data_IF_329197979511
#
_entry.id   IF_329197979511
#
_cell.length_a   1.000
_cell.length_b   1.000
_cell.length_c   1.000
_cell.angle_alpha   90.00
_cell.angle_beta   90.00
_cell.angle_gamma   90.00
#
_symmetry.space_group_name_H-M   'P 1'
#
loop_
_entity.id
_entity.type
_entity.pdbx_description
1 polymer ?
#
# COMPACT_ATOMS: atom_id res chain seq x y z
N UNK A 1 -58.57 43.04 38.87
CA UNK A 1 -58.87 43.06 37.32
C UNK A 1 -57.47 43.85 36.32
N UNK A 2 -57.15 43.19 36.80
CA UNK A 2 -56.25 42.64 35.39
C UNK A 2 -55.30 42.92 34.45
N UNK A 3 -54.05 42.75 34.60
CA UNK A 3 -53.02 43.32 33.79
C UNK A 3 -53.16 42.86 32.30
N UNK A 4 -52.55 43.64 31.74
CA UNK A 4 -52.57 42.80 29.97
C UNK A 4 -50.76 43.17 29.81
N UNK A 5 -50.10 42.15 29.49
CA UNK A 5 -48.62 42.45 28.75
C UNK A 5 -48.61 41.29 28.02
N UNK A 6 -48.56 42.59 26.45
CA UNK A 6 -48.41 41.84 25.27
C UNK A 6 -47.08 40.36 24.97
N UNK A 7 -47.35 39.24 25.14
CA UNK A 7 -46.90 38.23 25.09
C UNK A 7 -46.33 38.53 23.37
N UNK A 8 -44.90 38.18 23.84
CA UNK A 8 -44.09 37.83 22.39
C UNK A 8 -43.83 36.65 22.38
N UNK A 9 -44.33 35.93 21.29
CA UNK A 9 -44.38 34.41 20.76
C UNK A 9 -43.08 34.14 20.90
N UNK A 10 -42.27 34.06 21.58
CA UNK A 10 -40.77 32.84 21.86
C UNK A 10 -41.14 31.48 21.30
N UNK A 11 -40.84 31.45 19.89
CA UNK A 11 -41.01 29.91 18.81
C UNK A 11 -40.25 28.87 20.14
N UNK A 12 -40.86 28.02 20.86
CA UNK A 12 -39.93 26.72 21.04
C UNK A 12 -39.29 25.59 20.63
N UNK A 13 -37.91 26.12 21.15
CA UNK A 13 -36.53 25.02 20.10
C UNK A 13 -36.47 23.84 20.96
N UNK A 14 -37.16 22.83 19.64
CA UNK A 14 -37.26 21.64 19.60
C UNK A 14 -35.96 21.18 19.69
N UNK A 15 -35.38 19.53 20.31
CA UNK A 15 -33.75 18.76 20.34
C UNK A 15 -33.86 18.91 19.15
N UNK A 16 -34.29 19.20 18.17
CA UNK A 16 -33.90 18.98 16.72
C UNK A 16 -33.47 20.02 15.71
N UNK A 17 -33.66 21.66 16.79
CA UNK A 17 -33.15 22.66 15.80
C UNK A 17 -31.54 22.86 15.91
N UNK A 18 -31.45 22.46 14.46
CA UNK A 18 -29.96 22.64 14.40
C UNK A 18 -29.27 23.71 14.21
N UNK A 19 -28.55 24.99 14.53
CA UNK A 19 -28.33 26.13 13.98
C UNK A 19 -28.00 26.16 12.61
N UNK A 20 -28.72 27.26 11.91
CA UNK A 20 -28.58 27.04 10.68
C UNK A 20 -27.24 28.03 10.36
N UNK A 21 -26.55 27.18 9.49
CA UNK A 21 -25.15 28.40 8.87
C UNK A 21 -25.49 29.54 8.40
N UNK A 22 -24.72 30.61 8.14
CA UNK A 22 -24.67 32.29 7.74
C UNK A 22 -23.37 32.03 6.50
N UNK A 23 -23.75 31.59 5.05
CA UNK A 23 -22.60 31.85 4.44
C UNK A 23 -22.38 33.38 4.16
N UNK A 24 -21.45 33.82 3.97
CA UNK A 24 -21.02 35.15 3.73
C UNK A 24 -20.92 34.59 2.38
N UNK A 25 -21.58 36.67 1.46
CA UNK A 25 -21.45 36.97 0.35
C UNK A 25 -20.26 36.17 -0.72
N UNK A 26 -19.41 36.11 -0.55
CA UNK A 26 -17.90 35.84 -1.33
C UNK A 26 -18.34 34.53 -1.03
N UNK A 27 -18.17 33.58 0.17
CA UNK A 27 -18.58 31.89 -0.30
C UNK A 27 -19.77 31.79 -1.19
N UNK A 28 -20.93 32.40 -0.99
CA UNK A 28 -21.82 32.15 -1.81
C UNK A 28 -21.67 32.31 -3.58
N UNK A 29 -20.75 33.16 -3.67
CA UNK A 29 -19.95 33.70 -5.09
C UNK A 29 -19.27 32.96 -5.72
N UNK A 30 -17.91 32.07 -4.44
CA UNK A 30 -16.90 31.04 -4.82
C UNK A 30 -18.00 30.01 -4.99
N UNK A 31 -18.67 29.57 -4.54
CA UNK A 31 -19.75 28.29 -4.60
C UNK A 31 -20.42 28.40 -6.03
N UNK A 32 -20.98 29.30 -6.58
CA UNK A 32 -21.49 29.66 -7.55
C UNK A 32 -20.93 29.76 -9.04
N UNK A 33 -19.43 29.47 -8.83
CA UNK A 33 -18.34 29.95 -9.81
C UNK A 33 -18.01 28.53 -9.99
N UNK A 34 -17.78 27.98 -8.77
CA UNK A 34 -17.34 26.23 -8.75
C UNK A 34 -18.91 25.33 -9.35
N UNK A 35 -20.18 25.46 -8.95
CA UNK A 35 -21.26 25.02 -9.80
C UNK A 35 -21.45 25.31 -10.69
N UNK A 36 -20.61 26.34 -11.59
CA UNK A 36 -20.48 26.95 -13.28
C UNK A 36 -19.55 25.70 -14.17
N UNK A 37 -18.29 25.78 -13.42
CA UNK A 37 -16.80 25.38 -13.80
C UNK A 37 -17.10 23.52 -13.51
N UNK A 38 -17.80 23.62 -12.67
CA UNK A 38 -17.40 21.40 -12.27
C UNK A 38 -18.48 20.66 -13.49
N UNK A 39 -19.26 21.40 -14.33
CA UNK A 39 -19.76 20.73 -14.95
C UNK A 39 -21.53 19.89 -14.00
N UNK A 40 -21.90 20.43 -13.47
CA UNK A 40 -22.78 19.60 -12.25
C UNK A 40 -24.55 20.15 -13.09
N UNK A 41 -25.18 18.63 -13.23
CA UNK A 41 -26.40 18.53 -13.35
C UNK A 41 -27.51 19.91 -12.80
N UNK A 42 -28.03 20.15 -13.62
CA UNK A 42 -29.19 21.54 -13.17
C UNK A 42 -29.95 21.05 -11.64
N UNK A 43 -30.21 19.79 -11.61
CA UNK A 43 -30.61 19.00 -10.37
C UNK A 43 -29.60 19.21 -9.20
N UNK A 44 -28.40 18.63 -9.42
CA UNK A 44 -27.53 18.86 -8.57
C UNK A 44 -27.11 20.32 -8.11
N UNK A 45 -27.25 20.88 -9.06
CA UNK A 45 -26.79 22.76 -8.96
C UNK A 45 -28.05 23.39 -8.12
N UNK A 46 -29.43 22.19 -8.02
CA UNK A 46 -30.41 23.51 -7.53
C UNK A 46 -30.36 22.50 -5.90
N UNK A 47 -29.77 21.35 -5.45
CA UNK A 47 -29.90 20.97 -4.85
C UNK A 47 -29.05 21.47 -3.71
N UNK A 48 -27.92 22.11 -4.18
CA UNK A 48 -26.76 23.06 -3.64
C UNK A 48 -27.08 24.30 -2.98
N UNK A 49 -27.85 24.66 -4.25
CA UNK A 49 -28.22 25.90 -3.78
C UNK A 49 -29.54 26.31 -2.63
N UNK A 50 -30.97 25.13 -3.08
CA UNK A 50 -31.22 25.23 -1.88
C UNK A 50 -30.74 24.68 -0.41
N UNK A 51 -29.88 24.15 -0.54
CA UNK A 51 -28.56 24.21 1.07
C UNK A 51 -28.51 25.85 1.29
N UNK A 52 -27.49 25.83 0.44
CA UNK A 52 -26.74 27.19 0.51
C UNK A 52 -27.95 28.72 1.16
N UNK A 53 -29.18 28.19 0.67
CA UNK A 53 -30.34 29.75 1.28
C UNK A 53 -30.91 28.92 2.20
N UNK A 54 -31.24 27.86 2.90
CA UNK A 54 -32.00 27.21 4.09
C UNK A 54 -30.50 27.24 5.01
N UNK A 55 -29.17 28.10 4.76
CA UNK A 55 -28.41 27.71 5.37
C UNK A 55 -28.14 26.26 6.54
N UNK A 56 -28.12 25.43 5.49
CA UNK A 56 -27.83 24.18 5.84
C UNK A 56 -26.53 23.68 5.15
N UNK A 57 -25.60 22.42 5.72
CA UNK A 57 -24.62 21.78 5.49
C UNK A 57 -24.65 21.44 4.20
N UNK A 58 -23.13 21.92 3.76
CA UNK A 58 -22.97 21.58 1.89
C UNK A 58 -23.10 19.77 2.11
N UNK A 59 -23.58 18.68 1.32
CA UNK A 59 -23.65 17.34 1.36
C UNK A 59 -22.08 16.76 0.57
N UNK A 60 -22.09 15.64 1.10
CA UNK A 60 -20.81 15.24 0.68
C UNK A 60 -20.88 14.44 -0.62
N UNK A 61 -21.93 14.10 -1.11
CA UNK A 61 -22.58 13.72 -2.46
C UNK A 61 -23.87 14.35 -2.92
N UNK A 62 -23.72 14.25 -4.38
CA UNK A 62 -24.92 14.76 -4.54
C UNK A 62 -24.89 13.95 -6.07
N UNK A 63 -26.09 13.15 -6.15
CA UNK A 63 -26.43 11.82 -6.90
C UNK A 63 -27.16 12.94 -8.22
N UNK A 64 -26.43 12.04 -9.56
CA UNK A 64 -27.04 12.54 -10.88
C UNK A 64 -28.30 12.27 -11.44
N UNK A 65 -29.06 12.67 -10.95
CA UNK A 65 -30.56 12.74 -11.15
C UNK A 65 -31.39 11.01 -10.38
N UNK A 66 -32.32 11.44 -9.78
CA UNK A 66 -33.87 11.98 -10.16
C UNK A 66 -34.70 11.53 -8.73
N UNK A 67 -35.39 12.40 -9.33
CA UNK A 67 -36.78 11.81 -7.48
C UNK A 67 -37.13 11.06 -7.46
N UNK A 68 -36.29 9.85 -7.87
CA UNK A 68 -36.77 8.31 -7.35
C UNK A 68 -36.46 7.72 -6.31
N UNK A 69 -37.23 7.10 -4.93
CA UNK A 69 -36.43 6.96 -4.07
C UNK A 69 -35.48 6.14 -4.49
N UNK A 70 -34.28 5.88 -4.01
CA UNK A 70 -33.19 4.89 -4.33
C UNK A 70 -33.72 3.81 -4.52
N UNK A 71 -33.36 2.53 -5.27
CA UNK A 71 -33.76 1.23 -5.55
C UNK A 71 -32.78 0.79 -4.66
N UNK A 72 -34.05 0.50 -4.05
CA UNK A 72 -33.33 -0.24 -2.82
C UNK A 72 -31.97 -0.29 -2.44
N UNK A 73 -31.14 0.34 -1.61
CA UNK A 73 -29.82 0.18 -0.80
C UNK A 73 -30.16 -1.53 -0.91
N UNK A 74 -28.94 -1.92 -1.13
CA UNK A 74 -28.56 -3.83 -1.31
C UNK A 74 -28.89 -3.88 0.34
N UNK A 75 -29.43 -4.99 0.76
CA UNK A 75 -29.66 -5.37 2.47
C UNK A 75 -27.96 -5.29 2.37
N UNK A 76 -27.18 -3.95 3.66
CA UNK A 76 -25.71 -4.14 4.39
C UNK A 76 -26.62 -4.86 5.18
N UNK A 77 -25.39 -5.72 5.13
CA UNK A 77 -25.58 -7.04 5.59
C UNK A 77 -26.50 -6.62 7.33
N UNK A 78 -27.54 -6.91 7.62
CA UNK A 78 -28.14 -6.43 9.33
C UNK A 78 -27.39 -6.73 9.98
N UNK A 79 -26.11 -6.19 10.93
CA UNK A 79 -25.84 -6.47 11.88
C UNK A 79 -27.24 -7.13 12.54
N UNK A 80 -27.57 -8.01 13.00
CA UNK A 80 -28.36 -8.70 14.28
C UNK A 80 -28.44 -8.11 14.95
N UNK A 81 -29.53 -6.76 15.57
CA UNK A 81 -29.63 -5.89 16.60
C UNK A 81 -29.59 -7.16 17.54
N UNK A 82 -28.59 -7.48 18.41
CA UNK A 82 -27.89 -8.17 19.25
C UNK A 82 -29.35 -7.14 20.55
N UNK A 83 -29.49 -8.87 21.00
CA UNK A 83 -30.53 -8.60 21.79
C UNK A 83 -30.09 -7.22 22.65
N UNK A 84 -30.59 -6.12 22.96
CA UNK A 84 -30.35 -5.50 23.68
C UNK A 84 -30.32 -5.45 25.03
N UNK A 85 -29.11 -6.08 25.46
CA UNK A 85 -28.45 -6.42 26.91
C UNK A 85 -28.96 -4.75 27.49
N UNK A 86 -29.36 -5.10 28.83
CA UNK A 86 -29.87 -3.94 29.87
C UNK A 86 -28.34 -3.15 30.40
N UNK A 87 -27.72 -2.73 29.74
CA UNK A 87 -26.52 -2.20 30.14
C UNK A 87 -26.67 -1.15 30.88
N UNK A 88 -26.82 -1.38 32.33
CA UNK A 88 -26.32 -0.70 33.03
C UNK A 88 -25.04 -0.04 33.04
N UNK A 89 -24.36 0.75 32.93
CA UNK A 89 -22.97 1.30 33.34
C UNK A 89 -22.28 0.29 34.26
N UNK A 90 -21.92 -0.86 34.34
CA UNK A 90 -20.89 -1.14 34.92
C UNK A 90 -19.74 -1.34 35.21
N UNK A 91 -18.63 -0.55 35.97
CA UNK A 91 -17.35 -0.88 36.15
C UNK A 91 -16.83 -1.88 36.12
N UNK A 92 -15.83 -2.69 35.33
CA UNK A 92 -14.57 -3.45 35.06
C UNK A 92 -14.42 -3.43 36.89
N UNK A 93 -14.07 -4.88 37.28
CA UNK A 93 -13.42 -5.51 37.82
C UNK A 93 -11.96 -5.16 37.85
N UNK A 94 -11.13 -4.33 39.55
CA UNK A 94 -9.66 -4.26 38.86
C UNK A 94 -9.24 -6.10 37.99
N UNK A 95 -9.52 -7.12 38.06
CA UNK A 95 -8.78 -7.99 37.28
C UNK A 95 -9.15 -8.20 36.24
N UNK A 96 -10.25 -7.95 35.71
CA UNK A 96 -10.90 -7.89 34.79
C UNK A 96 -10.08 -6.68 33.58
N UNK A 97 -9.79 -5.65 33.98
CA UNK A 97 -8.94 -4.78 33.86
C UNK A 97 -7.53 -4.95 33.52
N UNK A 98 -7.03 -5.53 34.15
CA UNK A 98 -5.54 -6.44 34.30
C UNK A 98 -5.38 -7.85 33.79
N UNK A 99 -6.63 -8.12 33.05
CA UNK A 99 -6.79 -9.23 32.29
C UNK A 99 -6.14 -9.46 30.75
N UNK A 100 -5.26 -10.38 30.18
CA UNK A 100 -4.96 -10.35 28.92
C UNK A 100 -3.49 -9.16 29.67
N UNK A 101 -3.22 -8.66 27.99
CA UNK A 101 -2.01 -8.00 27.52
C UNK A 101 -2.44 -6.53 27.84
N UNK A 102 -3.11 -6.11 28.32
CA UNK A 102 -3.81 -4.81 28.72
C UNK A 102 -2.56 -3.86 29.10
N UNK A 103 -2.17 -3.91 29.46
CA UNK A 103 -0.96 -3.05 30.31
C UNK A 103 0.65 -3.27 29.67
N UNK A 104 0.71 -4.15 28.67
CA UNK A 104 1.98 -4.79 28.17
C UNK A 104 2.57 -3.77 27.02
N UNK A 105 3.42 -3.46 27.15
CA UNK A 105 3.97 -2.43 26.12
C UNK A 105 4.26 -2.63 24.86
N UNK A 106 3.48 -2.09 24.06
CA UNK A 106 3.69 -2.88 22.21
C UNK A 106 4.88 -2.81 22.16
N UNK A 107 5.29 -3.75 21.44
CA UNK A 107 6.76 -3.93 21.15
C UNK A 107 7.02 -3.61 19.42
N UNK A 108 8.06 -2.82 19.55
CA UNK A 108 8.37 -2.26 18.22
C UNK A 108 8.68 -3.17 17.33
N UNK A 109 7.04 -3.11 16.04
CA UNK A 109 7.46 -3.91 14.84
C UNK A 109 7.97 -3.11 13.30
N UNK A 110 9.20 -3.26 13.12
CA UNK A 110 9.35 -3.00 11.69
C UNK A 110 9.03 -3.05 10.89
N UNK A 111 8.08 -1.80 10.53
CA UNK A 111 7.48 -1.87 9.13
C UNK A 111 8.30 -2.36 8.00
N UNK A 112 7.77 -2.78 7.07
CA UNK A 112 8.36 -3.04 5.30
C UNK A 112 8.90 -1.83 5.04
N UNK A 113 10.54 -1.71 5.07
CA UNK A 113 11.09 -0.70 4.55
C UNK A 113 10.57 -0.21 3.17
N UNK A 114 9.89 1.16 3.09
CA UNK A 114 9.79 2.02 1.83
C UNK A 114 11.21 1.97 1.05
N UNK A 115 11.46 1.36 -0.11
CA UNK A 115 12.09 1.88 -1.02
C UNK A 115 12.64 3.52 -1.04
N UNK A 116 12.86 4.28 -0.65
CA UNK A 116 13.38 5.61 -0.28
C UNK A 116 13.88 6.29 -1.91
N UNK A 117 14.86 5.22 -2.41
CA UNK A 117 15.46 5.59 -3.74
C UNK A 117 14.10 5.84 -4.87
N UNK A 118 13.28 4.74 -4.63
CA UNK A 118 12.10 4.64 -5.86
C UNK A 118 11.28 5.81 -5.14
N UNK A 119 10.77 6.22 -4.11
CA UNK A 119 9.88 7.46 -3.52
C UNK A 119 10.55 8.47 -4.13
N UNK A 120 12.16 9.10 -3.85
CA UNK A 120 13.01 9.88 -4.67
C UNK A 120 12.40 10.22 -6.05
N UNK A 121 12.33 8.96 -6.45
CA UNK A 121 12.04 9.27 -7.89
C UNK A 121 10.98 9.60 -8.72
N UNK A 122 9.76 9.22 -7.92
CA UNK A 122 8.81 9.41 -7.99
C UNK A 122 8.39 10.61 -7.76
N UNK A 123 8.96 11.39 -7.02
CA UNK A 123 8.64 12.90 -6.28
C UNK A 123 9.58 13.50 -7.06
N UNK A 124 10.93 13.34 -7.63
CA UNK A 124 11.36 14.25 -8.96
C UNK A 124 10.84 14.16 -10.20
N UNK A 125 9.94 13.18 -10.22
CA UNK A 125 9.38 13.15 -11.79
C UNK A 125 7.79 14.05 -11.46
N UNK A 126 7.61 14.08 -10.41
CA UNK A 126 6.11 14.57 -10.48
C UNK A 126 6.27 16.01 -10.03
N UNK A 127 7.77 16.60 -9.52
CA UNK A 127 7.88 17.81 -10.00
C UNK A 127 8.78 18.45 -11.18
N UNK A 128 9.13 17.36 -12.00
CA UNK A 128 9.65 18.06 -13.12
C UNK A 128 8.42 18.54 -14.00
N UNK A 129 7.71 16.99 -14.26
CA UNK A 129 6.54 16.93 -15.53
C UNK A 129 5.28 17.23 -14.93
N UNK A 130 5.01 17.00 -13.98
CA UNK A 130 3.76 16.92 -13.03
C UNK A 130 2.92 15.71 -13.72
N UNK A 131 3.73 14.74 -13.77
CA UNK A 131 2.81 13.14 -14.04
C UNK A 131 3.36 12.21 -12.90
N UNK A 132 3.39 11.43 -12.43
CA UNK A 132 3.47 10.58 -11.35
C UNK A 132 4.24 9.23 -12.61
N UNK A 133 5.15 8.88 -12.71
CA UNK A 133 6.04 8.02 -13.72
C UNK A 133 5.11 6.65 -13.73
N UNK A 134 4.67 6.46 -14.99
CA UNK A 134 3.52 5.10 -15.30
C UNK A 134 4.59 4.30 -14.70
N UNK A 135 4.01 3.33 -13.39
CA UNK A 135 4.36 1.82 -13.46
C UNK A 135 4.28 0.90 -14.38
N UNK A 136 5.73 0.65 -15.25
CA UNK A 136 5.74 -0.10 -16.03
C UNK A 136 4.53 -1.25 -15.52
N UNK A 137 3.48 -1.45 -15.73
CA UNK A 137 2.82 -2.72 -15.74
C UNK A 137 3.63 -3.93 -15.77
N UNK A 138 3.91 -4.29 -14.55
CA UNK A 138 4.82 -5.31 -14.74
C UNK A 138 4.10 -6.73 -15.32
N UNK A 139 4.28 -7.13 -16.17
CA UNK A 139 3.81 -8.37 -16.75
C UNK A 139 3.67 -9.03 -15.65
N UNK A 140 2.47 -9.90 -15.05
CA UNK A 140 2.15 -10.48 -13.98
C UNK A 140 3.01 -11.57 -13.96
N UNK A 141 4.93 -11.54 -13.07
CA UNK A 141 5.50 -12.51 -13.20
C UNK A 141 4.98 -13.77 -13.46
N UNK A 142 5.08 -14.35 -14.37
CA UNK A 142 5.39 -15.93 -14.93
C UNK A 142 6.37 -15.99 -13.95
N UNK A 143 6.51 -17.02 -13.10
CA UNK A 143 8.14 -17.83 -12.18
C UNK A 143 9.14 -17.16 -13.28
N UNK A 144 9.76 -16.41 -12.50
CA UNK A 144 11.15 -15.76 -12.81
C UNK A 144 11.52 -16.55 -14.42
N UNK A 145 11.12 -16.86 -15.54
CA UNK A 145 11.81 -17.02 -16.57
C UNK A 145 13.11 -17.49 -16.35
N UNK A 146 13.92 -17.87 -15.53
CA UNK A 146 15.46 -18.16 -15.63
C UNK A 146 15.83 -17.29 -16.73
N UNK A 147 16.75 -15.98 -15.93
CA UNK A 147 17.33 -15.14 -17.03
C UNK A 147 18.08 -16.09 -17.94
N UNK A 148 17.68 -16.67 -19.26
CA UNK A 148 18.00 -17.35 -20.31
C UNK A 148 19.30 -17.78 -19.60
N UNK A 149 19.53 -19.25 -19.02
CA UNK A 149 20.61 -19.61 -18.54
C UNK A 149 21.56 -19.79 -19.91
N UNK A 150 22.52 -18.85 -20.22
CA UNK A 150 23.09 -19.00 -21.34
C UNK A 150 24.10 -20.61 -21.07
N UNK A 151 23.92 -21.22 -22.05
CA UNK A 151 24.19 -22.41 -21.66
C UNK A 151 25.75 -22.67 -21.43
N UNK A 152 26.22 -22.06 -20.56
CA UNK A 152 27.28 -21.99 -20.30
C UNK A 152 27.82 -24.11 -20.38
N UNK A 153 28.44 -23.68 -21.20
CA UNK A 153 29.03 -25.24 -21.38
C UNK A 153 29.89 -25.60 -20.28
N UNK A 154 29.31 -27.13 -19.75
CA UNK A 154 29.81 -27.53 -18.88
C UNK A 154 31.90 -27.07 -18.40
N UNK A 155 32.30 -26.99 -19.05
CA UNK A 155 33.18 -26.87 -18.95
C UNK A 155 34.03 -25.49 -18.04
N UNK A 156 33.37 -24.49 -18.96
CA UNK A 156 32.83 -23.28 -18.21
C UNK A 156 32.66 -23.00 -17.08
N UNK A 157 31.77 -23.64 -16.95
CA UNK A 157 31.00 -23.54 -15.60
C UNK A 157 32.25 -24.02 -14.70
N UNK A 158 33.00 -24.92 -14.86
CA UNK A 158 33.95 -25.74 -13.97
C UNK A 158 35.23 -25.10 -13.72
N UNK A 159 35.54 -24.12 -14.66
CA UNK A 159 36.25 -22.63 -14.75
C UNK A 159 36.06 -21.46 -13.72
N UNK A 160 34.75 -21.46 -13.34
CA UNK A 160 33.81 -20.55 -12.72
C UNK A 160 34.30 -20.64 -11.34
N UNK A 161 33.79 -21.87 -11.29
CA UNK A 161 33.62 -22.65 -9.91
C UNK A 161 35.37 -22.74 -9.25
N UNK A 162 36.58 -23.21 -10.27
CA UNK A 162 37.86 -22.82 -9.85
C UNK A 162 38.21 -21.45 -8.85
N UNK A 163 37.59 -20.26 -10.53
CA UNK A 163 38.21 -19.46 -9.73
C UNK A 163 37.27 -18.31 -8.54
N UNK A 164 35.88 -18.92 -8.49
CA UNK A 164 35.73 -19.10 -7.12
C UNK A 164 35.86 -19.10 -5.75
N UNK A 165 36.78 -20.70 -5.79
CA UNK A 165 37.42 -21.23 -4.85
C UNK A 165 38.72 -20.37 -4.85
N UNK A 166 39.26 -19.88 -5.40
CA UNK A 166 40.43 -19.13 -5.63
C UNK A 166 40.47 -17.88 -4.82
N UNK A 167 39.24 -17.30 -5.55
CA UNK A 167 38.75 -15.81 -4.84
C UNK A 167 38.37 -15.86 -3.41
N UNK A 168 37.58 -16.98 -2.92
CA UNK A 168 37.36 -17.32 -1.18
C UNK A 168 38.24 -17.70 -0.43
N UNK A 169 39.74 -18.19 -1.20
CA UNK A 169 40.91 -18.27 -0.40
C UNK A 169 41.52 -16.93 -0.22
N UNK A 170 41.36 -16.48 -0.94
CA UNK A 170 42.31 -14.80 -1.51
C UNK A 170 41.48 -13.94 0.12
N UNK A 171 39.93 -14.31 -0.14
CA UNK A 171 39.14 -13.23 1.06
C UNK A 171 39.36 -13.65 2.47
N UNK A 172 39.55 -15.71 2.74
CA UNK A 172 40.15 -15.61 4.06
C UNK A 172 41.28 -15.58 4.29
N UNK A 173 42.24 -15.60 3.98
CA UNK A 173 43.60 -15.31 3.81
C UNK A 173 43.38 -13.46 4.14
N UNK A 174 43.05 -13.35 3.76
CA UNK A 174 43.20 -11.55 3.78
C UNK A 174 42.52 -11.11 5.16
N UNK A 175 41.28 -12.55 5.83
CA UNK A 175 40.62 -11.93 7.29
C UNK A 175 41.78 -12.64 7.91
N UNK A 176 42.72 -13.45 8.02
CA UNK A 176 43.79 -13.83 8.73
C UNK A 176 43.30 -15.71 8.99
N UNK A 177 42.46 -16.07 8.49
CA UNK A 177 41.98 -17.30 8.56
C UNK A 177 42.14 -18.36 7.49
N UNK A 178 42.70 -17.67 6.09
CA UNK A 178 43.16 -17.98 5.50
C UNK A 178 44.24 -19.90 5.58
N UNK A 179 44.41 -20.24 7.04
CA UNK A 179 45.13 -21.41 7.16
C UNK A 179 44.14 -22.48 7.04
N UNK A 180 42.92 -22.58 8.11
CA UNK A 180 41.83 -23.32 8.25
C UNK A 180 41.37 -23.84 6.93
N UNK A 181 41.01 -23.12 5.67
CA UNK A 181 40.76 -23.67 4.46
C UNK A 181 41.60 -23.60 3.08
N UNK A 182 42.68 -23.30 3.46
CA UNK A 182 43.83 -23.67 2.51
C UNK A 182 43.58 -25.08 1.97
N UNK A 183 43.82 -26.26 2.63
CA UNK A 183 43.85 -27.34 2.32
C UNK A 183 42.86 -27.93 2.13
N UNK A 184 41.29 -27.22 2.21
CA UNK A 184 40.06 -28.17 1.81
C UNK A 184 39.76 -27.54 0.73
N UNK A 185 39.91 -26.05 -0.10
CA UNK A 185 39.57 -25.33 -1.42
C UNK A 185 40.98 -25.93 -2.14
N UNK A 186 42.38 -26.00 -1.70
CA UNK A 186 43.14 -26.43 -2.81
C UNK A 186 42.65 -27.98 -2.90
N UNK A 187 42.10 -28.77 -2.46
CA UNK A 187 41.74 -30.25 -2.63
C UNK A 187 40.37 -30.01 -3.49
N UNK A 188 39.03 -28.93 -3.17
CA UNK A 188 38.32 -29.19 -4.34
C UNK A 188 38.84 -28.42 -6.14
N UNK A 189 39.62 -27.23 -5.89
CA UNK A 189 40.34 -26.85 -7.02
C UNK A 189 40.96 -28.25 -7.76
N UNK A 190 41.52 -29.13 -6.80
CA UNK A 190 42.33 -30.22 -7.56
C UNK A 190 41.10 -30.86 -7.61
N UNK A 191 39.75 -31.35 -7.57
CA UNK A 191 38.90 -32.08 -7.82
C UNK A 191 38.63 -31.51 -9.10
N UNK A 192 38.19 -30.28 -9.16
CA UNK A 192 37.65 -29.37 -10.28
C UNK A 192 38.76 -29.06 -11.19
N UNK A 193 39.80 -29.49 -11.22
CA UNK A 193 40.79 -29.80 -12.37
C UNK A 193 40.89 -30.89 -12.71
N UNK A 194 40.50 -31.91 -12.13
CA UNK A 194 40.46 -33.07 -13.07
C UNK A 194 38.86 -33.74 -13.69
N UNK A 195 38.03 -32.55 -13.39
CA UNK A 195 37.07 -32.69 -13.84
C UNK A 195 37.55 -32.23 -15.15
N UNK A 196 37.79 -30.75 -15.35
CA UNK A 196 38.17 -30.66 -16.57
C UNK A 196 39.17 -31.40 -17.45
N UNK A 197 40.19 -31.79 -17.17
CA UNK A 197 40.88 -32.28 -17.76
C UNK A 197 39.99 -34.04 -18.59
N UNK A 198 38.85 -34.38 -17.46
CA UNK A 198 37.66 -35.23 -18.38
C UNK A 198 37.10 -35.23 -19.34
N UNK A 199 36.48 -33.44 -19.29
CA UNK A 199 35.60 -33.05 -20.17
C UNK A 199 36.52 -32.75 -21.35
N UNK A 200 38.43 -32.06 -21.17
CA UNK A 200 38.78 -31.89 -22.45
C UNK A 200 39.35 -33.27 -23.27
N UNK A 201 39.57 -34.12 -22.41
CA UNK A 201 39.91 -35.59 -23.09
C UNK A 201 38.50 -35.73 -23.83
N UNK A 202 37.22 -36.31 -23.79
CA UNK A 202 35.86 -36.60 -23.79
C UNK A 202 35.45 -35.94 -25.36
N UNK A 203 36.35 -34.22 -25.43
CA UNK A 203 36.21 -33.27 -26.72
C UNK A 203 36.84 -33.77 -27.62
N UNK A 204 38.17 -33.88 -27.33
CA UNK A 204 39.57 -34.54 -28.09
C UNK A 204 38.95 -36.17 -28.85
N UNK A 205 38.30 -36.87 -27.78
CA UNK A 205 37.82 -38.33 -28.40
C UNK A 205 37.07 -37.98 -29.61
N UNK A 206 35.96 -36.70 -29.33
CA UNK A 206 34.42 -36.96 -30.05
C UNK A 206 35.17 -36.39 -31.16
N UNK A 207 35.88 -35.20 -31.20
CA UNK A 207 36.57 -34.28 -32.77
C UNK A 207 37.81 -35.30 -33.42
N UNK A 208 38.41 -36.39 -32.56
CA UNK A 208 38.79 -37.34 -33.30
C UNK A 208 38.10 -38.23 -34.28
N UNK A 209 37.05 -38.61 -33.28
CA UNK A 209 35.39 -39.61 -34.49
C UNK A 209 35.22 -38.83 -35.58
N UNK A 210 35.16 -37.28 -35.41
CA UNK A 210 34.43 -36.53 -36.80
C UNK A 210 35.13 -36.56 -37.91
N UNK A 211 36.59 -36.12 -37.47
CA UNK A 211 37.92 -36.03 -38.26
C UNK A 211 38.15 -37.64 -39.12
N UNK A 212 37.70 -38.62 -38.60
CA UNK A 212 38.31 -39.89 -39.62
C UNK A 212 36.41 -39.69 -40.46
#
# INVERSE_FOLDING_TARGET
MDGGSAAESSSSGGLWNCPRVKYSNDTRELLQLMMRESRLTSFQQRQLNNQLKKGGALPLRCNPTSSAPPLQAQPQPSLSKGRALSVRPQRRSAEQCSAGDNYTRERFQPSAARDLEKEKRRLQNIFATGQEEPQLSVPQTQPPKRAEETHTDRFQEVLDEIEERRQFLEEMTALGRGRDYNHIINFEISQKIKELELIDMKRSEELKTLMK
#
